data_IF_609814120764
#
_entry.id   IF_609814120764
#
_cell.length_a   1.000
_cell.length_b   1.000
_cell.length_c   1.000
_cell.angle_alpha   90.00
_cell.angle_beta   90.00
_cell.angle_gamma   90.00
#
_symmetry.space_group_name_H-M   'P 1'
#
loop_
_entity.id
_entity.type
_entity.pdbx_description
1 polymer ?
#
# COMPACT_ATOMS: atom_id res chain seq x y z
N UNK A 1 2.57 -8.67 -2.87
CA UNK A 1 2.69 -8.24 -1.75
C UNK A 1 1.70 -8.67 0.08
N UNK A 2 0.23 -9.12 -0.29
CA UNK A 2 0.45 -9.96 1.21
C UNK A 2 0.68 -10.75 1.82
N UNK A 3 1.17 -11.90 0.75
CA UNK A 3 1.82 -12.83 1.47
C UNK A 3 3.45 -12.53 2.14
N UNK A 4 3.75 -11.64 1.59
CA UNK A 4 4.84 -11.13 2.10
C UNK A 4 4.66 -10.73 3.77
N UNK A 5 3.32 -10.42 4.09
CA UNK A 5 2.98 -9.72 5.03
C UNK A 5 2.70 -11.55 5.89
N UNK A 6 2.28 -12.21 5.50
CA UNK A 6 1.60 -13.45 5.86
C UNK A 6 -0.22 -12.41 6.42
N UNK A 7 -0.93 -12.11 5.22
CA UNK A 7 -2.19 -11.38 4.87
C UNK A 7 -2.41 -12.03 4.03
N UNK A 8 -2.48 -13.45 3.54
CA UNK A 8 -3.14 -13.24 2.63
C UNK A 8 -4.74 -14.13 3.38
N UNK A 9 -6.02 -14.09 2.90
CA UNK A 9 -7.50 -14.37 2.89
C UNK A 9 -7.97 -14.93 1.98
N UNK A 10 -8.60 -15.41 1.86
CA UNK A 10 -9.65 -16.12 0.67
C UNK A 10 -10.28 -14.87 -0.10
N UNK A 11 -9.93 -15.08 -1.52
CA UNK A 11 -10.73 -14.29 -2.55
C UNK A 11 -10.56 -12.81 -2.26
N UNK A 12 -9.60 -12.21 -2.13
CA UNK A 12 -9.79 -10.47 -1.59
C UNK A 12 -9.73 -10.22 -3.58
N UNK A 13 -11.28 -9.53 -4.43
CA UNK A 13 -11.19 -9.02 -5.45
C UNK A 13 -10.80 -7.82 -5.71
N UNK A 14 -10.58 -7.18 -4.75
CA UNK A 14 -9.99 -5.34 -4.89
C UNK A 14 -8.08 -5.91 -4.89
N UNK A 15 -8.03 -3.79 -5.48
CA UNK A 15 -6.94 -3.72 -5.59
C UNK A 15 -6.49 -2.80 -4.73
N UNK A 16 -5.26 -2.64 -3.54
CA UNK A 16 -5.04 -1.69 -2.57
C UNK A 16 -3.35 -1.47 -3.36
N UNK A 17 -3.09 -0.45 -3.76
CA UNK A 17 -1.73 0.44 -4.18
C UNK A 17 -1.75 1.93 -3.64
N UNK A 18 -0.23 2.13 -4.01
CA UNK A 18 0.32 3.43 -4.08
C UNK A 18 0.74 4.43 -5.39
N UNK A 19 -0.08 5.47 -5.19
CA UNK A 19 -0.13 5.97 -6.32
C UNK A 19 0.69 7.70 -6.29
N UNK A 20 1.23 8.32 -7.52
CA UNK A 20 1.94 9.62 -6.92
C UNK A 20 0.87 10.42 -7.20
N UNK A 21 0.60 11.48 -6.59
CA UNK A 21 -0.57 12.62 -6.37
C UNK A 21 -0.42 13.21 -8.08
N UNK A 22 0.33 13.18 -8.69
CA UNK A 22 0.69 13.85 -9.92
C UNK A 22 0.06 12.79 -11.06
N UNK A 23 -0.36 11.57 -10.65
CA UNK A 23 -0.97 10.93 -11.21
C UNK A 23 -2.49 10.88 -11.16
N UNK A 24 -2.84 11.02 -10.12
CA UNK A 24 -4.24 10.55 -9.72
C UNK A 24 -5.35 10.63 -10.48
N UNK A 25 -5.33 12.16 -11.35
CA UNK A 25 -6.25 12.85 -12.19
C UNK A 25 -6.06 11.84 -13.28
N UNK A 26 -5.18 12.07 -13.89
CA UNK A 26 -4.45 10.61 -15.01
C UNK A 26 -5.32 9.65 -14.87
N UNK A 27 -5.28 8.73 -13.87
CA UNK A 27 -5.93 7.81 -13.59
C UNK A 27 -7.49 7.34 -13.33
N UNK A 28 -7.98 8.91 -12.78
CA UNK A 28 -9.06 8.94 -12.24
C UNK A 28 -10.19 9.24 -13.96
N UNK A 29 -9.27 9.66 -14.94
CA UNK A 29 -10.06 9.63 -16.41
C UNK A 29 -9.63 8.94 -17.16
N UNK A 30 -8.79 8.35 -17.05
CA UNK A 30 -8.60 6.74 -17.73
C UNK A 30 -9.28 6.04 -17.67
N UNK A 31 -9.49 5.56 -16.16
CA UNK A 31 -11.01 4.27 -15.87
C UNK A 31 -12.10 4.77 -15.70
N UNK A 32 -12.56 5.96 -15.43
CA UNK A 32 -13.44 6.64 -15.23
C UNK A 32 -13.90 6.27 -13.73
N UNK A 33 -13.00 6.49 -13.17
CA UNK A 33 -13.00 6.49 -11.32
C UNK A 33 -13.33 7.17 -10.56
N UNK A 34 -14.70 6.87 -9.43
CA UNK A 34 -15.73 7.88 -9.13
C UNK A 34 -15.15 7.62 -7.60
N UNK A 35 -14.84 8.37 -6.81
CA UNK A 35 -14.23 8.72 -5.38
C UNK A 35 -15.50 7.31 -4.57
N UNK A 36 -15.23 6.28 -3.93
CA UNK A 36 -16.11 5.89 -3.10
C UNK A 36 -15.51 4.57 -2.07
N UNK A 37 -15.72 5.46 -1.05
CA UNK A 37 -14.72 4.84 0.60
C UNK A 37 -15.31 3.90 0.90
N UNK A 38 -16.36 2.80 0.18
CA UNK A 38 -16.44 1.70 0.54
C UNK A 38 -16.32 0.66 -0.47
N UNK A 39 -15.24 0.86 -1.89
CA UNK A 39 -15.20 0.93 -3.01
C UNK A 39 -14.11 -0.70 -2.91
N UNK A 40 -13.74 -0.93 -3.79
CA UNK A 40 -12.65 -2.52 -3.75
C UNK A 40 -11.33 -1.79 -4.49
N UNK A 41 -11.18 -0.71 -4.64
CA UNK A 41 -9.72 -0.07 -5.20
C UNK A 41 -9.78 1.14 -4.31
N UNK A 42 -8.50 0.81 -3.73
CA UNK A 42 -7.92 2.00 -2.50
C UNK A 42 -6.47 2.36 -3.41
N UNK A 43 -6.37 3.73 -3.11
CA UNK A 43 -5.67 4.75 -4.16
C UNK A 43 -5.09 5.03 -2.64
N UNK A 44 -3.66 4.69 -1.81
CA UNK A 44 -2.74 5.45 -1.27
C UNK A 44 -1.66 6.37 -2.04
N UNK A 45 -2.38 8.00 -2.00
CA UNK A 45 -1.79 9.03 -2.92
C UNK A 45 -0.52 9.56 -1.69
N UNK A 46 0.68 9.47 -2.25
CA UNK A 46 2.25 10.28 -2.19
C UNK A 46 2.27 10.84 -2.80
N UNK A 47 2.87 12.30 -1.89
CA UNK A 47 2.90 12.99 -2.03
C UNK A 47 4.52 13.58 -2.38
N UNK A 48 4.71 14.46 -3.41
CA UNK A 48 6.64 14.16 -3.61
C UNK A 48 7.26 13.26 -4.87
N UNK A 49 8.12 13.15 -4.75
CA UNK A 49 8.94 12.49 -5.93
C UNK A 49 9.14 11.29 -4.88
N UNK A 50 8.65 10.07 -5.50
CA UNK A 50 9.37 8.93 -4.96
C UNK A 50 9.71 7.77 -6.08
N UNK A 51 10.81 7.71 -6.19
CA UNK A 51 11.14 6.60 -7.59
C UNK A 51 11.00 5.56 -7.04
N UNK A 52 10.61 4.52 -6.12
CA UNK A 52 10.26 3.03 -6.65
C UNK A 52 9.24 3.57 -7.12
N UNK A 53 8.24 4.48 -6.78
CA UNK A 53 6.55 4.21 -7.39
C UNK A 53 6.48 4.75 -8.85
N UNK A 54 7.48 5.65 -9.32
CA UNK A 54 7.47 5.52 -11.21
C UNK A 54 8.15 4.44 -11.81
N UNK A 55 8.44 3.94 -10.89
CA UNK A 55 8.82 2.20 -11.60
C UNK A 55 7.30 1.09 -11.50
N UNK A 56 6.73 1.82 -10.68
CA UNK A 56 5.37 0.85 -10.20
C UNK A 56 5.73 -0.24 -9.30
N UNK A 57 6.88 0.09 -8.21
CA UNK A 57 7.42 -0.50 -6.72
C UNK A 57 6.66 0.10 -6.07
N UNK A 58 6.02 -0.36 -4.88
CA UNK A 58 5.48 -0.37 -3.67
C UNK A 58 6.86 -0.74 -2.61
N UNK A 59 7.75 0.24 -2.01
CA UNK A 59 8.60 -0.53 -1.34
C UNK A 59 7.97 -1.09 0.33
N UNK A 60 8.36 -2.53 0.55
CA UNK A 60 8.21 -3.26 1.77
C UNK A 60 7.99 -2.26 2.84
N UNK A 61 9.24 -1.49 2.83
CA UNK A 61 9.40 -0.10 4.05
C UNK A 61 7.61 0.47 4.52
N UNK A 62 7.72 1.25 3.17
CA UNK A 62 6.04 2.12 3.24
C UNK A 62 4.82 1.00 3.20
N UNK A 63 4.68 -0.22 2.87
CA UNK A 63 3.61 -0.78 3.02
C UNK A 63 3.53 -1.40 4.58
N UNK A 64 4.78 -1.71 5.15
CA UNK A 64 4.85 -1.89 6.39
C UNK A 64 4.55 -1.08 7.33
N UNK A 65 5.19 0.57 7.45
CA UNK A 65 4.56 1.64 7.77
C UNK A 65 3.27 1.66 7.96
N UNK A 66 2.58 1.59 7.05
CA UNK A 66 1.32 2.08 6.65
C UNK A 66 0.74 0.79 7.23
N UNK A 67 0.83 -0.92 6.96
CA UNK A 67 0.22 -1.37 7.72
C UNK A 67 0.30 -1.60 9.50
N UNK A 68 1.38 -0.89 10.14
CA UNK A 68 1.71 -0.61 11.07
C UNK A 68 0.74 0.27 12.11
N UNK A 69 -0.24 1.36 11.10
CA UNK A 69 -0.77 2.20 11.32
C UNK A 69 -2.21 1.54 11.32
N UNK A 70 -2.21 0.62 10.97
CA UNK A 70 -3.58 -0.13 10.81
C UNK A 70 -4.57 -0.57 11.87
N UNK A 71 -6.06 -0.23 11.86
CA UNK A 71 -6.89 -0.50 13.18
C UNK A 71 -7.32 -1.86 13.36
N UNK A 72 -6.94 -3.17 12.22
CA UNK A 72 -6.76 -3.95 12.52
C UNK A 72 -5.62 -4.56 13.12
N UNK A 73 -5.88 -5.58 14.41
CA UNK A 73 -4.66 -5.54 15.07
C UNK A 73 -3.49 -7.06 14.31
N UNK A 74 -4.29 -7.82 13.33
CA UNK A 74 -3.32 -8.64 12.47
C UNK A 74 -2.82 -7.86 11.31
N UNK A 75 -2.99 -6.77 10.81
CA UNK A 75 -2.54 -6.35 9.74
C UNK A 75 -1.27 -4.75 11.06
N UNK A 76 -1.61 -4.17 11.66
CA UNK A 76 -0.60 -3.72 12.57
C UNK A 76 0.54 -4.61 13.47
N UNK A 77 0.46 -5.75 13.29
CA UNK A 77 1.17 -6.72 13.85
C UNK A 77 1.87 -7.45 12.62
N UNK A 78 1.54 -7.31 11.61
CA UNK A 78 1.93 -7.98 10.61
C UNK A 78 3.35 -6.89 9.97
N UNK A 79 2.76 -5.34 9.80
CA UNK A 79 3.32 -4.34 9.26
C UNK A 79 4.60 -4.33 10.86
N UNK A 80 4.40 -3.75 11.46
CA UNK A 80 5.30 -3.84 13.11
C UNK A 80 6.34 -5.09 12.94
N UNK A 81 6.10 -6.36 12.38
CA UNK A 81 7.24 -7.57 12.47
C UNK A 81 7.78 -7.03 11.11
N UNK A 82 7.54 -6.68 9.61
CA UNK A 82 8.01 -6.74 8.54
C UNK A 82 9.08 -5.74 9.31
N UNK A 83 8.73 -4.14 9.65
CA UNK A 83 9.07 -3.46 9.50
C UNK A 83 10.60 -3.58 10.69
N UNK A 84 10.09 -3.95 11.89
CA UNK A 84 11.30 -4.81 12.88
C UNK A 84 12.53 -4.93 12.05
N UNK A 85 12.33 -6.16 10.67
CA UNK A 85 13.18 -6.84 10.33
C UNK A 85 13.81 -6.42 9.06
N UNK A 86 13.22 -5.47 8.91
CA UNK A 86 13.91 -4.42 7.86
C UNK A 86 14.51 -3.37 8.71
N UNK A 87 14.84 -2.77 9.56
CA UNK A 87 15.52 -2.22 10.69
C UNK A 87 16.68 -3.28 11.08
N UNK A 88 16.27 -4.40 11.74
CA UNK A 88 17.52 -5.32 12.26
C UNK A 88 18.36 -5.59 10.74
N UNK A 89 18.11 -5.67 9.51
CA UNK A 89 18.85 -6.10 8.42
C UNK A 89 19.58 -4.61 8.16
N UNK A 90 19.47 -3.41 8.90
CA UNK A 90 20.59 -2.38 8.16
C UNK A 90 21.28 -2.25 9.38
N UNK A 91 21.29 -2.86 10.78
CA UNK A 91 22.58 -3.23 12.21
C UNK A 91 23.40 -3.64 11.44
#
# INVERSE_FOLDING_TARGET
>A
MAARFGLTTGHHSGADGYVLNAHVDALVDAYGLVPDFAGEVVLRVVSGPFPPLDRGVAPIAVVATDLMDSLTTRERRAGTRVLQKLLDALS
#
